data_IF_969297086258
#
_entry.id   IF_969297086258
#
_cell.length_a   1.000
_cell.length_b   1.000
_cell.length_c   1.000
_cell.angle_alpha   90.00
_cell.angle_beta   90.00
_cell.angle_gamma   90.00
#
_symmetry.space_group_name_H-M   'P 1'
#
loop_
_entity.id
_entity.type
_entity.pdbx_description
1 polymer ?
#
# COMPACT_ATOMS: atom_id res chain seq x y z
N UNK A 1 -2.31 -11.10 -8.77
CA UNK A 1 -2.16 -9.77 -8.55
C UNK A 1 -0.63 -9.11 -8.44
N UNK A 2 -0.02 -9.29 -6.93
CA UNK A 2 0.96 -8.76 -6.18
C UNK A 2 2.17 -9.23 -7.45
N UNK A 3 2.19 -10.57 -7.95
CA UNK A 3 3.66 -10.97 -8.38
C UNK A 3 4.13 -10.06 -9.58
N UNK A 4 3.15 -9.57 -10.04
CA UNK A 4 2.62 -8.09 -11.67
C UNK A 4 3.47 -6.60 -10.61
N UNK A 5 2.59 -6.89 -9.96
CA UNK A 5 3.23 -5.36 -8.93
C UNK A 5 4.80 -5.32 -8.43
N UNK A 6 5.22 -6.53 -7.87
CA UNK A 6 6.72 -6.60 -7.50
C UNK A 6 7.59 -6.47 -8.34
N UNK A 7 7.11 -7.26 -9.94
CA UNK A 7 8.65 -6.80 -10.94
C UNK A 7 8.67 -5.62 -11.00
N UNK A 8 7.83 -4.77 -11.15
CA UNK A 8 8.41 -3.02 -10.97
C UNK A 8 9.53 -2.67 -10.53
N UNK A 9 9.27 -3.66 -8.73
CA UNK A 9 10.03 -3.13 -7.98
C UNK A 9 11.39 -3.87 -7.45
N UNK A 10 11.85 -5.12 -8.37
CA UNK A 10 12.74 -6.39 -8.55
C UNK A 10 14.58 -5.21 -8.02
N UNK A 11 14.39 -4.53 -8.81
CA UNK A 11 15.75 -4.17 -8.23
C UNK A 11 16.00 -3.56 -7.42
N UNK A 12 14.61 -2.91 -6.51
CA UNK A 12 14.98 -2.14 -5.82
C UNK A 12 14.27 -2.79 -4.26
N UNK A 13 14.91 -3.39 -3.09
CA UNK A 13 14.07 -3.95 -2.53
C UNK A 13 13.61 -2.71 -1.23
N UNK A 14 14.04 -1.42 -1.00
CA UNK A 14 13.23 -0.71 -0.24
C UNK A 14 11.92 -0.40 -0.95
N UNK A 15 11.88 -0.24 -2.25
CA UNK A 15 10.83 0.40 -3.03
C UNK A 15 9.71 -0.29 -2.87
N UNK A 16 10.25 -1.94 -3.10
CA UNK A 16 9.22 -3.46 -2.95
C UNK A 16 8.34 -3.30 -1.61
N UNK A 17 8.93 -2.56 -0.07
CA UNK A 17 8.65 -2.69 0.71
C UNK A 17 7.73 -1.92 1.24
N UNK A 18 8.03 -0.48 0.13
CA UNK A 18 6.73 0.79 0.98
C UNK A 18 5.82 0.23 -0.19
N UNK A 19 5.99 -0.15 -1.61
CA UNK A 19 4.93 -0.49 -2.54
C UNK A 19 3.84 -1.76 -1.64
N UNK A 20 4.30 -2.51 -1.17
CA UNK A 20 3.94 -3.53 -0.28
C UNK A 20 2.76 -2.87 0.76
N UNK A 21 3.27 -1.91 1.36
CA UNK A 21 2.89 -1.45 2.73
C UNK A 21 1.90 -0.59 2.42
N UNK A 22 2.00 0.14 1.39
CA UNK A 22 0.55 1.23 0.49
C UNK A 22 -0.48 0.35 -0.23
N UNK A 23 -0.31 -1.30 -0.33
CA UNK A 23 -1.00 -2.04 -0.61
C UNK A 23 -1.50 -2.59 0.81
N UNK A 24 -1.38 -2.94 1.63
CA UNK A 24 -1.75 -3.40 2.91
C UNK A 24 -2.53 -2.70 3.38
N UNK A 25 -2.23 -1.50 4.01
CA UNK A 25 -2.58 -0.48 4.70
C UNK A 25 -3.96 0.45 3.56
N UNK A 26 -4.08 0.20 2.34
CA UNK A 26 -4.71 0.84 1.68
C UNK A 26 -4.50 2.14 1.13
N UNK A 27 -3.29 2.58 1.25
CA UNK A 27 -2.74 4.01 1.05
C UNK A 27 -2.80 4.44 0.21
N UNK A 28 -3.62 5.17 -1.11
CA UNK A 28 -3.54 5.48 -1.99
C UNK A 28 -1.98 6.82 -2.29
N UNK A 29 -1.49 6.79 -3.62
CA UNK A 29 -0.34 7.90 -4.41
C UNK A 29 -1.34 8.61 -5.07
N UNK A 30 -1.67 9.85 -4.55
CA UNK A 30 -2.09 10.61 -5.67
C UNK A 30 -0.59 12.26 -6.07
N UNK A 31 -0.82 12.66 -7.44
CA UNK A 31 0.19 13.16 -8.05
C UNK A 31 1.58 12.89 -6.54
N UNK A 32 1.96 13.45 -5.81
CA UNK A 32 3.50 13.41 -5.34
C UNK A 32 3.37 12.87 -4.17
N UNK A 33 2.00 12.62 -3.29
CA UNK A 33 1.54 12.50 -2.00
C UNK A 33 0.80 11.06 -2.04
N UNK A 34 0.98 10.66 -0.78
CA UNK A 34 0.62 9.64 0.14
C UNK A 34 -0.81 10.09 1.27
N UNK A 35 -1.80 9.26 0.40
CA UNK A 35 -2.90 9.75 1.54
C UNK A 35 -3.60 8.29 2.06
N UNK A 36 -4.64 8.28 3.20
CA UNK A 36 -5.23 7.59 4.09
C UNK A 36 -6.53 8.23 4.09
N UNK A 37 -7.12 8.14 3.52
CA UNK A 37 -8.57 8.36 3.17
C UNK A 37 -8.27 10.05 2.29
N UNK A 38 -8.78 10.52 2.69
CA UNK A 38 -8.62 12.42 2.64
C UNK A 38 -7.36 13.18 3.39
N UNK A 39 -6.57 12.30 4.59
CA UNK A 39 -5.22 12.77 5.36
C UNK A 39 -4.07 12.39 4.35
N UNK A 40 -3.33 14.02 3.97
CA UNK A 40 -1.94 13.63 3.55
C UNK A 40 -1.08 13.17 4.55
N UNK A 41 -0.36 12.11 4.08
CA UNK A 41 0.21 11.50 5.06
C UNK A 41 2.19 12.07 5.00
N UNK A 42 2.69 12.69 5.37
CA UNK A 42 4.33 13.04 5.32
C UNK A 42 5.06 11.94 5.39
N UNK A 43 5.70 11.86 4.35
CA UNK A 43 6.97 11.30 4.08
C UNK A 43 7.90 10.77 4.52
N UNK A 44 8.29 11.66 5.83
CA UNK A 44 9.15 11.76 7.01
C UNK A 44 8.44 10.70 8.19
N UNK A 45 7.30 10.75 8.33
CA UNK A 45 6.66 9.98 9.21
C UNK A 45 6.54 8.35 8.64
N UNK A 46 5.90 8.38 7.15
CA UNK A 46 5.52 6.91 6.99
C UNK A 46 7.38 6.22 6.38
N UNK A 47 8.19 6.94 6.31
CA UNK A 47 9.14 6.60 5.84
C UNK A 47 10.46 6.12 7.52
N UNK A 48 9.87 6.34 8.43
CA UNK A 48 10.46 6.03 10.08
C UNK A 48 9.28 4.77 10.21
N UNK A 49 7.97 5.16 9.89
CA UNK A 49 7.25 4.21 10.22
C UNK A 49 7.74 2.29 9.33
N UNK A 50 8.32 2.76 8.49
CA UNK A 50 8.14 1.57 7.56
C UNK A 50 9.94 1.27 7.82
N UNK A 51 10.56 1.63 8.55
CA UNK A 51 12.14 2.10 8.68
C UNK A 51 12.91 1.84 7.33
N UNK A 52 12.52 3.04 6.85
CA UNK A 52 13.33 3.13 5.18
C UNK A 52 14.25 4.52 5.37
N UNK A 53 14.62 5.00 4.47
CA UNK A 53 15.14 6.14 4.02
C UNK A 53 14.42 7.36 3.36
N UNK A 54 13.81 7.84 3.83
CA UNK A 54 13.06 9.21 3.49
C UNK A 54 12.97 8.98 1.71
N UNK A 55 14.23 9.21 1.28
CA UNK A 55 14.25 9.20 -0.45
C UNK A 55 13.87 8.10 -1.02
N UNK A 56 13.76 6.73 -0.36
CA UNK A 56 12.78 5.47 -1.35
C UNK A 56 11.54 5.95 -1.36
N UNK A 57 10.78 6.64 -0.21
CA UNK A 57 9.64 6.73 -0.45
C UNK A 57 9.16 7.72 -2.35
N UNK A 58 10.36 8.72 -2.14
CA UNK A 58 10.28 9.80 -3.12
C UNK A 58 10.47 8.89 -4.83
N UNK A 59 11.22 7.65 -4.40
CA UNK A 59 11.50 7.32 -5.82
C UNK A 59 10.52 6.10 -6.05
N UNK A 60 9.96 5.86 -5.32
CA UNK A 60 8.87 5.00 -5.21
C UNK A 60 7.34 5.74 -5.87
N UNK A 61 7.28 6.54 -5.23
CA UNK A 61 6.06 7.61 -5.87
C UNK A 61 6.34 7.67 -7.43
N UNK A 62 7.57 8.11 -8.23
CA UNK A 62 7.92 8.41 -9.06
C UNK A 62 8.01 7.12 -10.00
N UNK A 63 8.08 5.89 -9.29
CA UNK A 63 7.95 4.70 -10.41
C UNK A 63 6.90 4.33 -10.80
N UNK A 64 5.73 4.57 -9.63
CA UNK A 64 4.81 4.13 -9.46
C UNK A 64 3.97 4.96 -10.26
N UNK A 65 4.09 6.64 -10.39
CA UNK A 65 3.72 7.46 -11.31
C UNK A 65 3.92 7.44 -12.78
N UNK A 66 5.43 7.04 -13.36
CA UNK A 66 5.72 6.65 -14.57
C UNK A 66 5.00 5.27 -15.10
N UNK A 67 4.51 4.41 -14.25
CA UNK A 67 4.33 2.93 -15.05
C UNK A 67 2.62 3.26 -14.50
N UNK A 68 2.12 3.23 -15.91
CA UNK A 68 0.26 3.15 -16.19
C UNK A 68 -0.55 2.00 -15.17
N UNK A 69 0.22 1.05 -15.27
CA UNK A 69 -0.28 -0.24 -14.15
C UNK A 69 -0.11 0.09 -12.78
N UNK A 70 0.89 0.52 -12.76
CA UNK A 70 0.93 0.99 -11.07
C UNK A 70 0.12 2.36 -10.81
N UNK A 71 -0.02 3.30 -10.94
CA UNK A 71 -0.79 4.28 -11.50
C UNK A 71 -2.05 3.92 -11.19
N UNK A 72 -2.60 3.25 -11.66
CA UNK A 72 -3.67 2.45 -11.94
C UNK A 72 -4.49 1.93 -10.60
N UNK A 73 -3.45 1.35 -10.37
CA UNK A 73 -3.97 0.55 -8.85
C UNK A 73 -3.25 1.22 -7.65
N UNK A 74 -2.40 1.70 -7.69
CA UNK A 74 -1.96 2.93 -6.33
C UNK A 74 -2.88 3.83 -6.34
N UNK A 75 -3.22 4.50 -7.22
CA UNK A 75 -4.57 6.00 -7.30
C UNK A 75 -5.57 5.62 -6.56
N UNK A 76 -6.27 4.17 -7.01
CA UNK A 76 -7.73 3.72 -6.63
C UNK A 76 -7.90 2.85 -5.23
N UNK A 77 -6.25 2.91 -4.25
CA UNK A 77 -6.46 2.14 -3.06
C UNK A 77 -7.49 3.03 -2.21
N UNK A 78 -7.76 2.21 -1.16
CA UNK A 78 -8.93 2.71 0.09
C UNK A 78 -8.66 1.67 1.14
N UNK A 79 -8.43 2.89 2.28
CA UNK A 79 -7.95 2.27 3.35
C UNK A 79 -9.27 1.82 4.03
N UNK A 80 -9.19 0.63 4.81
CA UNK A 80 -10.04 -0.06 5.43
C UNK A 80 -9.84 -0.57 6.57
N UNK A 81 -10.89 -0.57 7.19
CA UNK A 81 -11.13 -1.09 8.70
C UNK A 81 -10.88 -3.17 9.07
N UNK A 82 -10.16 -3.03 9.16
CA UNK A 82 -9.80 -4.32 9.64
C UNK A 82 -10.31 -4.76 11.44
N UNK A 83 -11.08 -5.53 10.91
CA UNK A 83 -12.29 -5.73 12.19
C UNK A 83 -11.94 -7.21 12.80
N UNK A 84 -11.40 -8.05 12.25
CA UNK A 84 -11.11 -9.18 12.57
C UNK A 84 -10.74 -9.64 14.34
N UNK A 85 -10.01 -8.62 14.58
CA UNK A 85 -9.37 -8.29 16.19
C UNK A 85 -10.49 -7.84 17.20
N UNK A 86 -11.11 -7.04 16.99
CA UNK A 86 -12.63 -6.09 17.06
C UNK A 86 -13.87 -6.59 17.58
N UNK A 87 -14.19 -7.39 16.49
CA UNK A 87 -15.45 -8.18 16.03
C UNK A 87 -16.00 -8.66 17.30
N UNK A 88 -15.04 -9.91 17.92
CA UNK A 88 -15.52 -10.69 19.00
C UNK A 88 -15.68 -9.89 19.97
N UNK A 89 -14.79 -8.46 20.73
CA UNK A 89 -15.11 -7.80 21.36
C UNK A 89 -16.35 -6.91 21.83
N UNK A 90 -17.00 -7.54 20.53
CA UNK A 90 -18.54 -6.62 20.45
C UNK A 90 -19.22 -7.91 20.18
N UNK A 91 -19.40 -8.86 20.01
CA UNK A 91 -20.31 -9.89 20.35
C UNK A 91 -20.63 -9.93 18.84
N UNK A 92 -19.68 -9.10 17.90
CA UNK A 92 -20.20 -9.92 16.28
C UNK A 92 -19.01 -10.92 14.94
N UNK A 93 -19.93 -11.45 14.67
CA UNK A 93 -19.40 -12.22 13.40
C UNK A 93 -18.29 -11.10 12.52
N UNK A 94 -17.13 -12.06 12.26
CA UNK A 94 -16.48 -11.89 11.19
C UNK A 94 -16.35 -12.96 10.40
N UNK A 95 -16.38 -12.43 8.98
CA UNK A 95 -15.44 -13.28 8.04
C UNK A 95 -14.69 -12.84 7.11
N UNK A 96 -13.50 -13.76 7.38
CA UNK A 96 -12.23 -13.26 6.41
C UNK A 96 -11.85 -13.55 5.19
N UNK A 97 -11.93 -13.91 4.20
CA UNK A 97 -12.13 -14.27 2.94
C UNK A 97 -10.36 -13.77 2.31
N UNK A 98 -9.54 -15.21 2.27
CA UNK A 98 -8.00 -15.35 2.04
C UNK A 98 -7.84 -15.82 0.73
N UNK A 99 -7.82 -15.40 -0.06
CA UNK A 99 -7.68 -16.07 -1.75
C UNK A 99 -6.19 -16.69 -1.95
N UNK A 100 -6.60 -18.14 -1.78
CA UNK A 100 -5.59 -18.69 -2.54
C UNK A 100 -4.25 -18.95 -3.60
N UNK A 101 -5.05 -17.87 -4.14
CA UNK A 101 -4.33 -17.60 -5.78
C UNK A 101 -5.04 -16.56 -6.33
N UNK A 102 -4.46 -15.11 -6.36
CA UNK A 102 -5.43 -13.91 -7.07
C UNK A 102 -4.73 -13.86 -8.09
N UNK A 103 -4.51 -14.96 -9.56
CA UNK A 103 -3.58 -14.75 -10.47
C UNK A 103 -4.46 -15.22 -11.82
N UNK A 104 -5.43 -15.55 -11.25
CA UNK A 104 -6.95 -15.45 -12.30
C UNK A 104 -6.65 -14.44 -13.68
#
# INVERSE_FOLDING_TARGET
>A
MWKKIATYFNKYPGRRIIAQKLLEYGLRVEENRIYCGEIELSDSKIARAFNVDRRVIASTIETINENKDLKKVFTNLIPTCHLKDVAPKMNWGVVEIIPVDPSM
#
